data_IF_613638854228
#
_entry.id   IF_613638854228
#
_cell.length_a   1.000
_cell.length_b   1.000
_cell.length_c   1.000
_cell.angle_alpha   90.00
_cell.angle_beta   90.00
_cell.angle_gamma   90.00
#
_symmetry.space_group_name_H-M   'P 1'
#
loop_
_entity.id
_entity.type
_entity.pdbx_description
1 polymer ?
#
# COMPACT_ATOMS: atom_id res chain seq x y z
N UNK A 1 -61.60 17.26 52.34
CA UNK A 1 -61.20 16.23 53.16
C UNK A 1 -61.38 15.96 54.42
N UNK A 2 -62.20 15.81 55.34
CA UNK A 2 -62.60 15.77 56.28
C UNK A 2 -61.86 16.00 57.21
N UNK A 3 -61.20 16.81 57.68
CA UNK A 3 -59.61 16.55 58.63
C UNK A 3 -60.44 16.09 59.72
N UNK A 4 -60.00 15.37 60.74
CA UNK A 4 -59.99 14.22 61.63
C UNK A 4 -59.35 14.84 62.48
N UNK A 5 -59.87 15.77 63.60
CA UNK A 5 -59.63 16.53 64.70
C UNK A 5 -59.48 15.15 65.60
N UNK A 6 -57.67 14.82 66.36
CA UNK A 6 -57.48 14.36 67.06
C UNK A 6 -58.16 14.94 68.52
N UNK A 7 -59.52 14.52 69.24
CA UNK A 7 -59.75 14.79 70.38
C UNK A 7 -59.18 14.62 71.54
N UNK A 8 -58.18 13.33 71.66
CA UNK A 8 -57.43 13.35 72.66
C UNK A 8 -56.44 14.42 73.08
N UNK A 9 -55.76 14.79 71.36
CA UNK A 9 -54.87 15.46 71.66
C UNK A 9 -55.00 17.10 71.85
N UNK A 10 -56.63 17.60 71.34
CA UNK A 10 -56.96 18.49 71.86
C UNK A 10 -57.53 18.65 73.42
N UNK A 11 -57.63 17.72 73.41
CA UNK A 11 -58.08 17.70 75.87
C UNK A 11 -56.91 17.78 76.62
N UNK A 12 -55.86 17.28 75.67
CA UNK A 12 -54.46 17.59 76.37
C UNK A 12 -53.96 18.94 76.10
N UNK A 13 -54.36 19.58 75.22
CA UNK A 13 -53.89 20.70 74.94
C UNK A 13 -54.60 22.06 76.22
N UNK A 14 -56.29 21.59 76.03
CA UNK A 14 -57.09 22.16 76.93
C UNK A 14 -56.78 21.63 78.53
N UNK A 15 -56.29 21.06 78.65
CA UNK A 15 -55.89 20.17 80.42
C UNK A 15 -54.70 21.18 80.59
N UNK A 16 -53.84 21.05 79.72
CA UNK A 16 -52.48 21.88 80.12
C UNK A 16 -51.94 23.11 79.87
N UNK A 17 -53.08 24.06 79.42
CA UNK A 17 -53.15 25.37 78.86
C UNK A 17 -52.46 26.09 78.94
N UNK A 18 -51.36 25.43 77.72
CA UNK A 18 -49.87 25.99 77.22
C UNK A 18 -49.85 27.75 76.65
N UNK A 19 -48.63 28.18 77.53
CA UNK A 19 -48.74 29.83 77.12
C UNK A 19 -48.08 29.80 76.04
N UNK A 20 -48.15 28.68 75.21
CA UNK A 20 -47.15 28.81 73.84
C UNK A 20 -47.86 29.07 72.64
N UNK A 21 -47.96 30.29 72.68
CA UNK A 21 -48.35 31.06 71.49
C UNK A 21 -48.90 30.23 70.06
N UNK A 22 -47.67 30.06 70.18
CA UNK A 22 -47.35 28.86 68.28
C UNK A 22 -48.46 27.81 68.36
N UNK A 23 -48.48 27.01 69.98
CA UNK A 23 -49.64 25.83 69.39
C UNK A 23 -51.38 26.32 69.75
N UNK A 24 -51.55 27.88 70.52
CA UNK A 24 -52.58 28.66 69.82
C UNK A 24 -53.26 28.58 68.82
N UNK A 25 -52.14 29.18 68.40
CA UNK A 25 -52.27 29.19 66.76
C UNK A 25 -52.46 28.34 65.55
N UNK A 26 -51.56 27.20 66.37
CA UNK A 26 -51.93 26.01 65.52
C UNK A 26 -53.43 25.21 65.77
N UNK A 27 -53.94 25.42 66.47
CA UNK A 27 -55.52 24.77 67.00
C UNK A 27 -56.54 25.84 66.56
N UNK A 28 -55.94 26.90 66.74
CA UNK A 28 -56.84 28.09 66.06
C UNK A 28 -57.37 28.00 64.89
N UNK A 29 -56.14 28.03 64.00
CA UNK A 29 -56.14 27.36 62.35
C UNK A 29 -56.60 26.37 62.53
N UNK A 30 -56.84 24.89 63.03
CA UNK A 30 -57.02 23.95 62.95
C UNK A 30 -59.19 23.98 62.76
N UNK A 31 -59.43 24.68 64.40
CA UNK A 31 -60.73 24.53 64.51
C UNK A 31 -61.08 25.82 63.53
N UNK A 32 -60.62 26.46 63.10
CA UNK A 32 -61.44 27.70 62.47
C UNK A 32 -61.86 27.09 60.92
N UNK A 33 -60.72 26.19 60.52
CA UNK A 33 -61.42 25.53 59.40
C UNK A 33 -62.44 23.88 59.42
N UNK A 34 -62.58 23.65 60.27
CA UNK A 34 -63.17 22.64 61.01
C UNK A 34 -64.77 22.85 60.98
N UNK A 35 -65.23 21.96 60.09
CA UNK A 35 -66.71 22.17 59.98
C UNK A 35 -67.40 20.49 60.95
N UNK A 36 -68.48 21.03 61.37
CA UNK A 36 -69.50 19.66 62.07
C UNK A 36 -70.03 18.92 60.79
N UNK A 37 -69.85 17.55 61.21
CA UNK A 37 -70.58 16.46 59.97
C UNK A 37 -71.38 16.02 60.35
N UNK A 38 -71.84 16.44 61.46
CA UNK A 38 -73.09 15.65 62.39
C UNK A 38 -73.00 14.40 63.27
N UNK A 39 -71.57 13.65 63.05
CA UNK A 39 -71.09 12.31 63.07
C UNK A 39 -70.48 12.43 64.83
N UNK A 40 -70.29 13.86 65.48
CA UNK A 40 -69.88 13.76 66.58
C UNK A 40 -70.43 13.39 67.92
N UNK A 41 -70.27 12.80 68.83
CA UNK A 41 -70.52 12.52 69.98
C UNK A 41 -70.65 13.79 70.84
N UNK A 42 -71.81 14.19 71.76
CA UNK A 42 -72.01 15.46 72.70
C UNK A 42 -70.95 15.71 73.42
N UNK A 43 -69.97 14.90 73.70
CA UNK A 43 -68.33 15.17 74.81
C UNK A 43 -67.59 15.45 73.72
N UNK A 44 -67.74 15.21 72.50
CA UNK A 44 -67.09 15.84 71.33
C UNK A 44 -66.95 16.84 71.47
N UNK A 45 -68.63 17.16 71.05
CA UNK A 45 -69.04 18.93 70.67
C UNK A 45 -68.36 19.61 72.47
N UNK A 46 -68.92 19.38 73.19
CA UNK A 46 -68.50 19.52 74.37
C UNK A 46 -67.15 20.29 74.35
N UNK A 47 -66.25 19.15 73.54
CA UNK A 47 -64.36 19.60 74.03
C UNK A 47 -64.42 20.37 73.06
N UNK A 48 -65.00 20.68 71.66
CA UNK A 48 -64.61 22.03 70.21
C UNK A 48 -65.17 23.20 71.25
N UNK A 49 -66.39 23.22 71.67
CA UNK A 49 -66.59 24.32 72.17
C UNK A 49 -65.68 24.84 73.72
N UNK A 50 -65.22 24.20 74.35
CA UNK A 50 -64.49 24.53 75.24
C UNK A 50 -63.30 25.19 74.69
N UNK A 51 -62.72 24.72 73.42
CA UNK A 51 -61.84 24.48 73.09
C UNK A 51 -61.76 26.30 72.26
N UNK A 52 -62.86 26.15 71.79
CA UNK A 52 -63.36 27.61 71.20
C UNK A 52 -63.22 28.39 71.68
N UNK A 53 -63.14 28.53 72.75
CA UNK A 53 -64.35 29.55 74.08
C UNK A 53 -63.10 29.48 74.59
N UNK A 54 -61.62 29.02 74.50
CA UNK A 54 -60.62 29.44 75.33
C UNK A 54 -59.88 29.91 74.18
N UNK A 55 -59.89 29.82 72.94
CA UNK A 55 -58.99 30.28 72.15
C UNK A 55 -59.36 31.78 71.47
N UNK A 56 -60.92 32.14 71.58
CA UNK A 56 -61.47 33.60 71.47
C UNK A 56 -61.20 34.14 72.64
N UNK A 57 -60.86 33.56 74.17
CA UNK A 57 -60.46 34.53 74.93
C UNK A 57 -58.89 34.70 75.06
N UNK A 58 -58.24 33.75 74.41
CA UNK A 58 -56.68 34.19 74.70
C UNK A 58 -56.59 34.86 73.23
N UNK A 59 -57.37 34.86 71.69
CA UNK A 59 -56.77 35.90 71.59
C UNK A 59 -57.49 37.25 71.11
N UNK A 60 -58.26 37.75 72.23
CA UNK A 60 -58.88 38.69 72.60
C UNK A 60 -57.82 39.37 73.72
N UNK A 61 -57.75 38.42 74.42
CA UNK A 61 -56.06 39.09 75.97
C UNK A 61 -55.37 39.40 75.53
N UNK A 62 -54.75 38.47 74.02
CA UNK A 62 -53.60 39.28 72.98
C UNK A 62 -53.45 40.22 72.36
N UNK A 63 -54.57 40.40 71.91
CA UNK A 63 -54.65 41.32 71.06
C UNK A 63 -54.78 42.70 71.76
N UNK A 64 -55.74 42.79 73.35
CA UNK A 64 -55.67 43.58 74.31
C UNK A 64 -54.38 44.15 74.98
N UNK A 65 -53.38 43.33 75.25
CA UNK A 65 -52.26 43.06 75.55
C UNK A 65 -51.30 43.78 74.42
N UNK A 66 -51.03 43.52 73.54
CA UNK A 66 -50.45 44.44 72.07
C UNK A 66 -51.06 45.89 72.38
N UNK A 67 -52.65 45.97 72.21
CA UNK A 67 -52.96 47.66 72.35
C UNK A 67 -52.20 48.21 73.06
N UNK A 68 -52.45 47.45 74.65
CA UNK A 68 -51.60 48.43 75.62
C UNK A 68 -50.43 48.47 75.58
N UNK A 69 -49.54 47.72 75.11
CA UNK A 69 -48.00 47.90 74.80
C UNK A 69 -48.15 48.85 74.25
N UNK A 70 -48.63 48.92 72.65
CA UNK A 70 -48.47 50.14 71.52
C UNK A 70 -48.62 51.76 72.43
N UNK A 71 -49.74 51.96 73.18
CA UNK A 71 -50.38 52.90 73.49
C UNK A 71 -49.14 53.14 75.11
N UNK A 72 -48.77 51.97 75.67
CA UNK A 72 -47.81 52.72 76.68
C UNK A 72 -46.49 52.69 75.85
N UNK A 73 -45.82 52.45 74.72
CA UNK A 73 -44.86 52.48 73.75
C UNK A 73 -45.41 54.37 73.28
N UNK A 74 -46.76 54.70 72.55
CA UNK A 74 -46.91 55.68 71.89
C UNK A 74 -46.40 57.22 73.46
N UNK A 75 -47.23 56.41 74.55
CA UNK A 75 -47.13 57.50 75.89
C UNK A 75 -45.43 57.90 75.75
N UNK A 76 -44.63 56.62 76.03
CA UNK A 76 -43.23 57.23 76.47
C UNK A 76 -42.47 57.71 74.98
N UNK A 77 -42.98 56.95 73.54
CA UNK A 77 -42.34 58.13 72.72
C UNK A 77 -42.86 59.62 72.80
N UNK A 78 -43.81 60.23 73.17
CA UNK A 78 -44.71 61.02 73.19
C UNK A 78 -43.50 61.96 74.42
N UNK A 79 -43.47 61.00 75.43
CA UNK A 79 -42.45 62.01 76.76
C UNK A 79 -40.98 62.21 76.69
N UNK A 80 -40.54 60.98 75.53
CA UNK A 80 -39.14 61.70 74.95
C UNK A 80 -39.42 62.20 73.95
N UNK A 81 -40.13 62.92 73.20
CA UNK A 81 -40.45 63.81 72.19
C UNK A 81 -40.71 65.19 72.98
N UNK A 82 -41.34 65.15 74.01
CA UNK A 82 -41.25 66.43 74.65
C UNK A 82 -39.92 66.89 75.77
N UNK A 83 -39.20 65.63 76.22
CA UNK A 83 -37.88 66.07 76.67
C UNK A 83 -37.07 66.48 75.68
N UNK A 84 -36.86 66.17 74.37
CA UNK A 84 -36.34 66.52 73.29
C UNK A 84 -36.33 67.92 72.72
N UNK A 85 -37.80 67.99 73.14
CA UNK A 85 -38.08 69.84 72.28
C UNK A 85 -37.83 70.35 73.65
N UNK A 86 -38.17 70.42 74.77
CA UNK A 86 -37.50 70.67 76.09
C UNK A 86 -36.06 71.15 76.12
N UNK A 87 -35.30 69.97 75.86
CA UNK A 87 -33.67 70.12 75.79
C UNK A 87 -33.46 70.99 75.02
N UNK A 88 -34.36 71.11 73.42
CA UNK A 88 -33.78 71.82 71.83
C UNK A 88 -34.00 73.04 72.62
N UNK A 89 -35.07 73.40 73.24
CA UNK A 89 -35.69 75.06 73.82
C UNK A 89 -34.30 75.39 74.74
N UNK A 90 -34.12 74.60 75.66
CA UNK A 90 -33.01 74.78 76.33
C UNK A 90 -31.66 75.12 75.38
N UNK A 91 -30.90 74.08 75.24
CA UNK A 91 -30.09 74.22 74.06
C UNK A 91 -30.16 75.64 72.75
N UNK A 92 -31.55 76.13 72.69
CA UNK A 92 -31.72 77.18 71.83
C UNK A 92 -31.12 78.29 73.14
N UNK A 93 -31.96 78.15 73.87
CA UNK A 93 -31.31 79.52 75.09
C UNK A 93 -30.43 79.57 75.64
N UNK A 94 -29.35 78.25 75.31
CA UNK A 94 -27.72 78.34 75.63
C UNK A 94 -27.47 78.50 74.40
N UNK A 95 -27.22 78.31 73.29
CA UNK A 95 -26.74 79.19 71.86
C UNK A 95 -26.99 80.53 71.98
N UNK A 96 -28.70 80.85 72.47
CA UNK A 96 -28.73 82.47 72.39
C UNK A 96 -28.20 82.91 73.05
N UNK A 97 -27.91 82.74 74.54
CA UNK A 97 -27.37 82.72 75.43
C UNK A 97 -25.32 83.09 75.19
N UNK A 98 -25.04 81.80 74.76
CA UNK A 98 -23.51 81.84 74.09
C UNK A 98 -23.66 82.91 73.07
N UNK A 99 -24.44 83.03 72.14
CA UNK A 99 -24.33 84.29 70.65
C UNK A 99 -23.93 85.59 71.27
N UNK A 100 -25.25 85.94 72.30
CA UNK A 100 -25.19 87.24 73.29
C UNK A 100 -23.75 87.28 73.77
N UNK A 101 -23.44 86.09 74.52
CA UNK A 101 -21.87 86.21 75.30
C UNK A 101 -20.81 86.67 74.10
N UNK A 102 -20.93 85.40 72.73
CA UNK A 102 -19.82 85.81 71.97
C UNK A 102 -20.13 87.39 71.49
N UNK A 103 -21.17 87.89 70.81
CA UNK A 103 -21.41 88.96 70.16
C UNK A 103 -21.05 90.29 71.50
N UNK A 104 -21.03 89.82 72.87
CA UNK A 104 -20.38 90.40 74.29
C UNK A 104 -18.85 90.51 74.23
N UNK A 105 -18.38 89.14 74.04
CA UNK A 105 -16.65 88.98 73.38
C UNK A 105 -15.84 89.35 72.09
N UNK A 106 -17.24 89.24 71.00
CA UNK A 106 -16.42 89.69 69.77
C UNK A 106 -15.72 91.36 70.15
N UNK A 107 -15.78 91.81 70.83
CA UNK A 107 -14.89 92.98 71.52
C UNK A 107 -13.38 92.17 71.56
N UNK A 108 -12.96 91.20 71.96
CA UNK A 108 -11.53 90.13 71.68
C UNK A 108 -11.25 89.55 70.74
N UNK A 109 -10.85 90.17 70.05
CA UNK A 109 -10.01 89.71 68.47
C UNK A 109 -9.14 88.25 68.69
N UNK A 110 -8.41 88.58 69.25
CA UNK A 110 -7.49 87.97 69.02
C UNK A 110 -7.20 86.02 69.05
N UNK A 111 -8.40 85.53 69.32
CA UNK A 111 -8.93 83.68 69.27
C UNK A 111 -9.73 83.22 68.37
N UNK A 112 -10.71 84.35 67.92
CA UNK A 112 -11.16 84.30 66.79
C UNK A 112 -10.25 84.20 65.40
N UNK A 113 -9.72 84.48 65.13
CA UNK A 113 -8.52 84.67 64.48
C UNK A 113 -7.59 83.24 63.65
N UNK A 114 -7.32 82.95 64.67
CA UNK A 114 -6.86 81.63 65.25
C UNK A 114 -7.31 80.21 64.90
N UNK A 115 -8.82 79.96 64.86
CA UNK A 115 -9.75 78.83 64.69
C UNK A 115 -10.21 79.46 63.28
N UNK A 116 -10.04 80.05 62.61
CA UNK A 116 -10.27 81.01 61.22
C UNK A 116 -9.73 80.32 60.48
N UNK A 117 -7.91 81.08 60.80
CA UNK A 117 -6.98 80.40 60.18
C UNK A 117 -7.20 78.87 60.22
N UNK A 118 -6.94 77.89 61.23
CA UNK A 118 -7.31 76.61 61.06
C UNK A 118 -8.51 76.26 60.25
N UNK A 119 -9.16 76.44 59.95
CA UNK A 119 -10.91 75.98 59.55
C UNK A 119 -10.17 76.69 58.02
N UNK A 120 -9.72 77.88 57.73
CA UNK A 120 -9.52 78.25 56.34
C UNK A 120 -7.79 76.99 55.53
N UNK A 121 -6.94 77.18 56.36
CA UNK A 121 -5.95 75.60 56.58
C UNK A 121 -6.45 74.47 55.56
N UNK A 122 -7.42 74.02 56.69
CA UNK A 122 -8.26 72.52 56.55
C UNK A 122 -9.01 72.82 55.17
N UNK A 123 -9.89 73.56 54.84
CA UNK A 123 -10.46 74.18 53.44
C UNK A 123 -9.65 73.77 52.69
N UNK A 124 -8.22 74.58 52.56
CA UNK A 124 -7.59 74.29 51.07
C UNK A 124 -6.75 73.57 51.29
N UNK A 125 -6.46 72.38 52.65
CA UNK A 125 -5.91 71.28 52.26
C UNK A 125 -6.82 70.38 51.75
N UNK A 126 -8.07 69.99 52.55
CA UNK A 126 -9.19 69.53 51.47
C UNK A 126 -9.38 69.84 49.94
N UNK A 127 -9.39 71.26 49.38
CA UNK A 127 -9.24 71.45 48.32
C UNK A 127 -8.11 70.90 47.14
N UNK A 128 -6.76 71.22 48.08
CA UNK A 128 -5.69 70.56 47.07
C UNK A 128 -5.85 68.79 47.05
N UNK A 129 -6.40 68.29 48.22
CA UNK A 129 -6.76 66.95 48.25
C UNK A 129 -7.79 66.28 47.27
N UNK A 130 -8.84 66.90 47.18
CA UNK A 130 -9.60 66.88 45.92
C UNK A 130 -9.10 66.85 44.48
N UNK A 131 -8.33 68.00 44.31
CA UNK A 131 -7.63 68.33 42.84
C UNK A 131 -6.69 67.14 42.52
N UNK A 132 -5.88 66.99 43.55
CA UNK A 132 -4.70 65.44 43.44
C UNK A 132 -5.56 64.61 43.37
N UNK A 133 -7.17 64.02 43.97
CA UNK A 133 -7.39 62.52 43.70
C UNK A 133 -8.04 63.01 41.94
N UNK A 134 -8.95 64.20 41.68
CA UNK A 134 -8.96 64.32 40.41
C UNK A 134 -7.90 63.86 39.32
N UNK A 135 -6.31 64.43 39.74
CA UNK A 135 -5.32 64.32 38.40
C UNK A 135 -5.19 62.87 38.65
N UNK A 136 -4.88 62.12 39.88
CA UNK A 136 -4.84 60.70 40.08
C UNK A 136 -6.32 60.01 39.10
N UNK A 137 -7.33 60.36 39.25
CA UNK A 137 -8.31 59.69 38.82
C UNK A 137 -8.36 59.75 36.95
N UNK A 138 -7.97 61.09 36.35
CA UNK A 138 -7.61 61.23 35.04
C UNK A 138 -6.53 59.94 34.35
N UNK A 139 -5.67 60.53 35.43
CA UNK A 139 -3.93 59.61 35.37
C UNK A 139 -4.62 57.88 34.93
N UNK A 140 -5.94 57.50 35.96
CA UNK A 140 -5.89 56.21 36.06
C UNK A 140 -6.87 55.85 34.71
N UNK A 141 -7.36 56.83 34.26
CA UNK A 141 -8.34 56.78 33.45
C UNK A 141 -7.48 56.83 31.75
N UNK A 142 -6.53 57.64 31.52
CA UNK A 142 -5.67 57.45 30.72
C UNK A 142 -4.70 55.90 30.72
N UNK A 143 -3.92 55.54 32.13
CA UNK A 143 -3.46 54.05 32.18
C UNK A 143 -4.73 53.20 31.29
N UNK A 144 -6.04 52.89 31.92
CA UNK A 144 -6.84 51.91 31.31
C UNK A 144 -7.15 52.42 29.90
N UNK A 145 -7.17 53.47 29.08
CA UNK A 145 -7.27 53.83 27.94
C UNK A 145 -6.24 52.80 27.40
N UNK A 146 -4.88 53.48 27.92
CA UNK A 146 -3.20 52.58 27.34
C UNK A 146 -3.69 51.23 27.01
N UNK A 147 -3.96 50.38 28.45
CA UNK A 147 -3.92 49.26 28.59
C UNK A 147 -5.28 48.04 27.83
N UNK A 148 -6.12 49.08 27.79
CA UNK A 148 -7.39 48.22 26.46
C UNK A 148 -6.44 48.45 25.02
N UNK A 149 -5.76 49.24 24.82
CA UNK A 149 -5.43 49.69 23.51
C UNK A 149 -4.05 48.59 23.16
N UNK A 150 -3.49 48.60 24.52
CA UNK A 150 -2.48 47.09 24.47
C UNK A 150 -3.22 45.73 24.32
N UNK A 151 -4.09 45.82 24.86
CA UNK A 151 -5.20 44.50 25.04
C UNK A 151 -5.48 44.44 23.80
N UNK A 152 -6.02 45.32 23.35
CA UNK A 152 -6.71 45.19 21.78
C UNK A 152 -5.50 44.80 20.15
N UNK A 153 -4.33 45.35 20.56
CA UNK A 153 -3.37 45.01 19.68
C UNK A 153 -2.85 43.81 20.08
N UNK A 154 -2.74 43.06 21.26
CA UNK A 154 -2.08 41.66 21.77
C UNK A 154 -2.94 40.91 20.79
N UNK A 155 -4.39 40.75 20.94
CA UNK A 155 -5.63 40.29 20.32
C UNK A 155 -5.17 40.33 18.69
N UNK A 156 -5.23 41.13 18.60
CA UNK A 156 -4.57 41.62 17.08
C UNK A 156 -3.36 40.91 16.49
N UNK A 157 -2.46 41.01 16.82
CA UNK A 157 -1.30 40.18 16.71
C UNK A 157 -1.25 38.50 17.31
N UNK A 158 -2.05 38.17 18.36
CA UNK A 158 -2.56 36.65 18.16
C UNK A 158 -3.29 36.19 17.07
N UNK A 159 -4.17 36.84 16.72
CA UNK A 159 -4.71 36.64 15.34
C UNK A 159 -4.01 36.09 14.19
N UNK A 160 -3.38 37.62 13.86
CA UNK A 160 -2.00 37.35 12.84
C UNK A 160 -0.95 36.10 13.03
N UNK A 161 -0.81 35.84 13.92
CA UNK A 161 0.31 34.71 14.57
C UNK A 161 -0.65 33.24 14.06
N UNK A 162 -2.00 33.26 14.50
CA UNK A 162 -2.76 31.81 14.35
C UNK A 162 -2.80 31.97 12.96
N UNK A 163 -3.08 32.87 11.84
CA UNK A 163 -3.08 33.17 10.52
C UNK A 163 -2.18 32.68 10.04
N UNK A 164 -0.63 33.56 10.43
CA UNK A 164 0.38 32.74 9.94
C UNK A 164 0.63 31.24 9.94
N UNK A 165 0.70 30.66 11.29
CA UNK A 165 0.84 29.42 11.90
C UNK A 165 0.01 28.40 10.77
N UNK A 166 -1.45 28.53 10.63
CA UNK A 166 -2.31 28.14 9.55
C UNK A 166 -1.69 28.40 7.88
N UNK A 167 -1.24 29.27 7.68
CA UNK A 167 -0.50 29.38 6.30
C UNK A 167 0.66 28.24 6.15
N UNK A 168 1.64 28.55 7.29
CA UNK A 168 2.52 27.81 7.25
C UNK A 168 2.36 25.71 7.31
N UNK A 169 1.34 25.73 7.79
CA UNK A 169 0.94 24.30 8.38
C UNK A 169 0.11 24.11 6.70
N UNK A 170 -0.25 24.49 6.26
CA UNK A 170 -1.12 24.67 4.40
C UNK A 170 0.27 24.34 3.88
N UNK A 171 1.20 25.23 3.44
CA UNK A 171 3.01 25.13 2.70
C UNK A 171 3.50 23.47 3.21
N UNK A 172 3.43 23.26 4.56
CA UNK A 172 4.45 22.73 4.60
C UNK A 172 3.55 20.82 4.34
N UNK A 173 2.16 20.74 4.35
CA UNK A 173 1.03 19.97 3.21
C UNK A 173 1.42 19.83 1.95
N UNK A 174 1.55 20.83 1.66
CA UNK A 174 1.75 21.47 -0.17
C UNK A 174 3.15 20.30 -0.51
N UNK A 175 4.09 20.98 0.17
CA UNK A 175 5.61 20.06 0.27
C UNK A 175 5.35 18.45 0.28
N UNK A 176 4.89 18.45 1.62
CA UNK A 176 5.01 16.48 1.57
C UNK A 176 4.10 15.92 0.47
N UNK A 177 3.35 16.99 0.10
CA UNK A 177 2.21 16.35 -0.91
C UNK A 177 3.13 16.07 -2.48
N UNK A 178 3.88 17.47 -3.09
CA UNK A 178 5.45 17.46 -3.98
C UNK A 178 6.24 16.18 -3.75
N UNK A 179 6.19 16.35 -2.39
CA UNK A 179 7.65 15.15 -2.56
C UNK A 179 7.06 13.48 -2.44
N UNK A 180 5.53 13.43 -2.35
CA UNK A 180 4.86 12.15 -2.70
C UNK A 180 5.40 11.99 -4.04
N UNK A 181 4.30 12.93 -4.93
CA UNK A 181 4.12 12.97 -6.15
C UNK A 181 5.49 12.82 -7.00
N UNK A 182 6.86 13.45 -6.08
CA UNK A 182 8.18 13.24 -6.88
C UNK A 182 8.69 11.99 -6.73
N UNK A 183 8.46 11.19 -6.00
CA UNK A 183 8.90 10.06 -5.29
C UNK A 183 8.26 8.85 -6.44
N UNK A 184 6.62 9.42 -6.29
CA UNK A 184 5.66 8.09 -7.25
C UNK A 184 6.09 8.37 -8.95
N UNK A 185 6.04 9.70 -9.10
CA UNK A 185 6.48 9.69 -10.50
C UNK A 185 8.37 9.14 -10.72
N UNK A 186 9.02 9.16 -9.55
CA UNK A 186 10.09 8.75 -9.73
C UNK A 186 10.59 6.93 -10.34
N UNK A 187 9.81 6.61 -9.06
CA UNK A 187 9.16 4.80 -8.80
C UNK A 187 8.69 4.03 -10.39
N UNK A 188 7.65 5.23 -11.25
CA UNK A 188 7.25 5.45 -12.32
C UNK A 188 7.91 5.28 -13.68
N UNK A 189 9.20 6.19 -13.82
CA UNK A 189 9.84 6.02 -14.47
C UNK A 189 10.86 4.87 -14.48
N UNK A 190 11.59 4.77 -13.44
CA UNK A 190 12.63 3.56 -12.85
C UNK A 190 11.50 2.20 -13.34
N UNK A 191 10.27 1.79 -13.30
CA UNK A 191 9.43 0.77 -13.63
C UNK A 191 9.35 0.55 -15.07
N UNK A 192 9.15 1.77 -15.58
CA UNK A 192 8.68 1.95 -17.29
C UNK A 192 10.05 1.64 -17.67
N UNK A 193 11.48 2.27 -17.47
CA UNK A 193 12.63 1.84 -17.83
C UNK A 193 13.13 0.56 -17.63
N UNK A 194 13.09 0.03 -16.63
CA UNK A 194 13.25 -1.37 -16.35
C UNK A 194 12.20 -2.77 -17.31
N UNK A 195 10.91 -2.28 -17.41
CA UNK A 195 10.44 -2.63 -18.05
C UNK A 195 10.55 -2.83 -19.86
N UNK A 196 10.82 -1.81 -20.06
CA UNK A 196 11.28 -1.00 -21.39
C UNK A 196 12.93 -2.08 -21.95
N UNK A 197 13.74 -2.36 -20.68
CA UNK A 197 14.98 -2.71 -21.15
C UNK A 197 14.94 -4.77 -20.74
N UNK A 198 14.48 -5.14 -20.11
CA UNK A 198 13.19 -6.44 -19.74
C UNK A 198 12.75 -7.08 -21.15
N UNK A 199 11.72 -5.96 -21.64
CA UNK A 199 10.64 -6.61 -23.20
C UNK A 199 12.57 -5.78 -23.96
N UNK A 200 13.14 -5.24 -24.25
CA UNK A 200 14.48 -5.68 -25.26
C UNK A 200 15.16 -6.69 -25.17
N UNK A 201 15.50 -7.12 -23.68
CA UNK A 201 16.31 -8.17 -23.59
C UNK A 201 15.71 -9.36 -23.94
N UNK A 202 14.45 -9.43 -23.78
CA UNK A 202 13.38 -11.01 -23.77
C UNK A 202 13.93 -11.12 -25.55
N UNK A 203 13.21 -9.60 -26.63
CA UNK A 203 13.29 -9.39 -27.84
C UNK A 203 14.73 -10.60 -27.97
N UNK A 204 15.85 -9.72 -27.71
CA UNK A 204 17.03 -10.56 -27.89
C UNK A 204 17.01 -12.07 -27.34
N UNK A 205 16.64 -12.32 -26.72
CA UNK A 205 17.08 -13.36 -25.70
C UNK A 205 16.15 -14.35 -27.56
N UNK A 206 14.64 -14.21 -27.36
CA UNK A 206 13.75 -15.07 -28.52
C UNK A 206 14.49 -14.77 -29.95
N UNK A 207 15.27 -13.94 -30.48
CA UNK A 207 16.32 -13.28 -31.19
C UNK A 207 17.31 -14.66 -31.67
N UNK A 208 18.18 -14.70 -30.47
CA UNK A 208 18.94 -15.72 -30.26
C UNK A 208 18.63 -17.03 -30.46
N UNK A 209 17.56 -17.66 -29.64
CA UNK A 209 17.04 -18.25 -30.18
C UNK A 209 16.33 -19.13 -31.09
N UNK A 210 15.54 -18.07 -31.64
CA UNK A 210 15.47 -18.72 -33.30
C UNK A 210 16.42 -18.51 -34.21
N UNK A 211 17.79 -18.19 -33.69
CA UNK A 211 19.22 -18.14 -34.70
C UNK A 211 19.65 -19.61 -33.91
N UNK A 212 20.10 -19.83 -33.10
CA UNK A 212 19.81 -21.02 -32.42
C UNK A 212 19.26 -22.55 -33.20
N UNK A 213 17.96 -22.44 -33.39
CA UNK A 213 17.49 -23.45 -34.03
C UNK A 213 17.37 -23.56 -35.37
N UNK A 214 17.74 -22.59 -35.91
CA UNK A 214 17.90 -22.50 -37.61
C UNK A 214 19.46 -23.49 -37.38
N UNK A 215 20.50 -23.42 -36.57
CA UNK A 215 21.53 -23.73 -37.19
C UNK A 215 21.89 -25.20 -36.50
N UNK A 216 20.34 -25.63 -35.12
CA UNK A 216 20.25 -27.02 -35.24
C UNK A 216 19.46 -27.55 -36.08
N UNK A 217 18.62 -26.83 -36.94
CA UNK A 217 18.52 -27.62 -37.90
C UNK A 217 19.33 -27.68 -39.73
N UNK A 218 19.82 -26.51 -39.67
CA UNK A 218 21.07 -26.88 -40.98
C UNK A 218 21.89 -28.09 -40.56
N UNK A 219 22.20 -28.09 -38.97
CA UNK A 219 23.60 -29.37 -38.66
C UNK A 219 22.67 -30.20 -39.27
N UNK A 220 21.57 -30.74 -38.18
CA UNK A 220 20.55 -31.94 -38.67
C UNK A 220 20.65 -31.94 -40.46
N UNK A 221 20.14 -31.57 -41.14
CA UNK A 221 20.60 -31.70 -42.87
C UNK A 221 22.26 -31.93 -42.93
N UNK A 222 22.90 -31.07 -42.98
CA UNK A 222 24.49 -31.41 -42.73
C UNK A 222 24.79 -32.97 -42.67
N UNK A 223 24.19 -33.04 -41.40
CA UNK A 223 24.26 -34.61 -40.90
C UNK A 223 23.76 -35.44 -41.84
N UNK A 224 22.27 -35.39 -42.41
CA UNK A 224 21.54 -36.41 -42.79
C UNK A 224 22.67 -36.26 -44.60
N UNK A 225 23.39 -35.26 -44.86
CA UNK A 225 24.26 -35.21 -45.93
C UNK A 225 25.49 -35.95 -45.56
N UNK A 226 26.36 -36.07 -44.74
CA UNK A 226 27.34 -36.55 -44.41
C UNK A 226 26.99 -37.95 -44.62
N UNK A 227 25.54 -38.57 -43.65
CA UNK A 227 25.11 -40.26 -43.59
C UNK A 227 24.72 -40.98 -45.48
N UNK A 228 24.19 -39.83 -45.87
CA UNK A 228 23.64 -39.77 -47.80
C UNK A 228 25.48 -40.29 -48.66
N UNK A 229 26.38 -39.02 -47.93
CA UNK A 229 27.44 -39.19 -48.72
C UNK A 229 28.25 -40.39 -48.30
N UNK A 230 28.18 -40.95 -46.84
CA UNK A 230 28.81 -41.89 -46.40
C UNK A 230 28.12 -43.29 -47.09
N UNK A 231 26.74 -43.26 -47.41
CA UNK A 231 26.67 -44.45 -47.44
C UNK A 231 26.50 -44.58 -49.23
N UNK A 232 26.54 -43.66 -49.98
CA UNK A 232 27.19 -43.11 -51.13
C UNK A 232 28.72 -43.85 -51.68
N UNK A 233 29.54 -43.73 -51.01
CA UNK A 233 30.98 -44.00 -50.61
C UNK A 233 31.11 -45.61 -50.46
N UNK A 234 29.98 -45.86 -49.42
CA UNK A 234 30.38 -47.50 -49.11
C UNK A 234 29.82 -48.07 -50.02
N UNK A 235 28.75 -47.84 -51.00
CA UNK A 235 27.88 -48.56 -52.06
C UNK A 235 29.16 -48.72 -53.57
N UNK A 236 29.63 -47.22 -53.49
CA UNK A 236 30.97 -47.02 -54.86
C UNK A 236 32.64 -48.29 -53.76
N UNK A 237 32.63 -48.36 -52.95
CA UNK A 237 33.83 -48.74 -52.44
C UNK A 237 33.27 -50.29 -53.02
N UNK A 238 32.26 -50.73 -52.56
CA UNK A 238 31.11 -52.09 -53.07
C UNK A 238 30.98 -52.38 -54.87
N UNK A 239 31.00 -51.49 -55.17
CA UNK A 239 31.10 -51.64 -56.53
C UNK A 239 32.43 -52.04 -57.44
N UNK A 240 33.79 -51.20 -56.43
CA UNK A 240 34.77 -51.33 -57.15
C UNK A 240 35.20 -53.08 -56.92
N UNK A 241 35.11 -52.92 -55.23
CA UNK A 241 35.61 -54.19 -54.95
C UNK A 241 34.94 -55.37 -56.17
N UNK A 242 33.94 -55.09 -56.13
CA UNK A 242 33.03 -56.06 -56.89
C UNK A 242 33.82 -56.40 -58.56
N UNK A 243 33.59 -55.01 -59.19
CA UNK A 243 34.66 -55.13 -60.16
C UNK A 243 36.02 -55.26 -60.29
N UNK A 244 36.85 -55.25 -59.20
CA UNK A 244 38.09 -55.30 -59.40
C UNK A 244 38.20 -56.99 -59.80
N UNK A 245 37.01 -57.78 -58.28
CA UNK A 245 37.04 -59.16 -58.17
C UNK A 245 36.60 -59.62 -59.68
N UNK A 246 35.94 -58.99 -60.49
CA UNK A 246 35.22 -59.69 -61.82
C UNK A 246 36.78 -59.46 -62.61
N UNK A 247 37.53 -58.20 -62.43
CA UNK A 247 38.25 -58.11 -63.88
C UNK A 247 39.67 -58.93 -63.20
N UNK A 248 39.87 -59.13 -61.75
CA UNK A 248 40.69 -60.53 -61.86
C UNK A 248 40.13 -61.91 -62.36
N UNK A 249 38.86 -61.86 -61.84
CA UNK A 249 38.15 -63.75 -63.07
C UNK A 249 38.68 -63.67 -64.20
N UNK A 250 38.07 -62.10 -65.02
CA UNK A 250 38.54 -62.00 -66.54
C UNK A 250 40.08 -62.34 -66.78
N UNK A 251 40.94 -61.50 -66.25
CA UNK A 251 42.37 -61.51 -66.40
C UNK A 251 42.72 -63.08 -66.33
N UNK A 252 42.53 -63.46 -65.39
CA UNK A 252 42.84 -65.06 -65.41
C UNK A 252 42.04 -66.26 -66.37
N UNK A 253 40.68 -65.72 -66.89
CA UNK A 253 40.68 -66.63 -67.56
C UNK A 253 40.96 -66.23 -69.13
N UNK A 254 41.92 -64.73 -69.17
CA UNK A 254 42.31 -64.49 -70.78
C UNK A 254 43.46 -65.20 -70.50
N UNK A 255 44.81 -65.48 -69.56
CA UNK A 255 45.83 -65.99 -69.23
C UNK A 255 45.55 -67.10 -69.75
N UNK A 256 44.16 -67.95 -69.09
CA UNK A 256 44.03 -69.39 -69.51
C UNK A 256 43.92 -69.69 -70.81
N UNK A 257 43.19 -68.91 -71.46
CA UNK A 257 42.63 -68.92 -73.14
C UNK A 257 43.94 -68.65 -73.60
N UNK A 258 44.88 -68.05 -73.29
CA UNK A 258 46.09 -67.45 -74.24
C UNK A 258 47.26 -68.66 -73.97
N UNK A 259 47.08 -69.46 -72.75
CA UNK A 259 47.72 -70.47 -73.07
C UNK A 259 47.58 -71.82 -73.73
N UNK A 260 46.20 -71.84 -73.70
CA UNK A 260 45.22 -72.66 -74.55
C UNK A 260 45.43 -72.58 -76.02
N UNK A 261 45.72 -71.40 -76.47
CA UNK A 261 45.40 -71.12 -78.16
C UNK A 261 47.35 -71.12 -77.65
N UNK A 262 47.97 -71.14 -77.59
CA UNK A 262 49.88 -71.16 -77.40
C UNK A 262 49.65 -72.82 -77.59
N UNK A 263 48.70 -73.57 -76.79
CA UNK A 263 49.38 -74.90 -77.42
C UNK A 263 48.71 -75.48 -78.21
N UNK A 264 47.28 -74.91 -78.67
CA UNK A 264 46.95 -75.08 -79.69
C UNK A 264 47.58 -74.73 -81.28
N UNK A 265 48.33 -73.74 -80.67
CA UNK A 265 49.06 -73.30 -82.17
C UNK A 265 50.53 -73.83 -82.27
N UNK A 266 50.88 -74.64 -81.11
CA UNK A 266 52.03 -75.09 -81.10
C UNK A 266 51.35 -76.88 -81.73
N UNK A 267 50.58 -77.26 -81.35
CA UNK A 267 49.61 -78.67 -81.96
C UNK A 267 49.92 -78.28 -83.23
N UNK A 268 49.26 -77.42 -83.77
CA UNK A 268 49.31 -77.32 -85.12
C UNK A 268 50.17 -77.10 -85.98
N UNK A 269 51.52 -76.53 -85.47
CA UNK A 269 52.70 -76.43 -86.18
C UNK A 269 53.50 -77.65 -86.19
N UNK A 270 53.00 -78.40 -84.94
CA UNK A 270 53.72 -79.64 -85.21
C UNK A 270 52.76 -80.57 -86.20
N UNK A 271 51.71 -80.85 -86.46
CA UNK A 271 50.82 -81.22 -87.18
C UNK A 271 51.20 -80.46 -88.40
N UNK A 272 51.78 -79.19 -88.78
CA UNK A 272 51.95 -78.82 -90.48
C UNK A 272 53.20 -79.32 -90.44
N UNK A 273 53.96 -79.74 -89.83
CA UNK A 273 55.71 -80.27 -89.90
C UNK A 273 55.51 -81.59 -89.96
N UNK A 274 54.32 -82.60 -89.06
CA UNK A 274 54.46 -83.91 -89.90
C UNK A 274 53.34 -84.19 -91.30
N UNK A 275 52.63 -83.40 -91.61
CA UNK A 275 52.25 -82.98 -93.04
C UNK A 275 53.10 -83.12 -93.65
N UNK A 276 54.13 -81.64 -93.94
CA UNK A 276 55.39 -81.50 -94.76
C UNK A 276 56.25 -82.52 -94.89
N UNK A 277 56.42 -83.52 -93.45
CA UNK A 277 57.34 -84.41 -93.75
C UNK A 277 56.58 -86.00 -94.46
N UNK A 278 55.61 -86.04 -93.77
CA UNK A 278 54.23 -86.91 -95.05
C UNK A 278 54.34 -86.44 -96.17
N UNK A 279 54.58 -85.14 -96.76
CA UNK A 279 54.20 -85.25 -97.75
C UNK A 279 55.90 -85.43 -98.79
N UNK A 280 56.61 -84.69 -97.94
CA UNK A 280 58.29 -85.17 -98.59
C UNK A 280 58.40 -86.38 -98.43
N UNK A 281 58.05 -87.09 -97.47
CA UNK A 281 57.99 -88.54 -97.77
C UNK A 281 57.18 -89.04 -98.83
N UNK A 282 56.13 -88.70 -99.24
CA UNK A 282 55.64 -89.26 -100.56
C UNK A 282 55.95 -88.57 -101.71
N UNK A 283 56.37 -87.51 -101.61
CA UNK A 283 57.55 -86.71 -103.20
C UNK A 283 58.97 -87.68 -103.08
N UNK A 284 59.67 -87.98 -101.84
CA UNK A 284 60.34 -89.70 -102.16
C UNK A 284 60.11 -90.97 -102.66
N UNK A 285 58.83 -91.04 -101.87
CA UNK A 285 58.31 -92.69 -102.19
C UNK A 285 57.90 -92.76 -104.02
N UNK A 286 57.32 -91.75 -104.50
CA UNK A 286 57.37 -91.11 -106.21
C UNK A 286 58.31 -91.13 -106.72
N UNK A 287 59.20 -90.83 -106.53
CA UNK A 287 60.51 -90.03 -106.93
C UNK A 287 61.14 -92.18 -107.17
N UNK A 288 61.22 -92.54 -106.00
CA UNK A 288 61.80 -93.97 -106.17
C UNK A 288 60.57 -95.13 -107.23
N UNK A 289 59.33 -94.65 -107.15
CA UNK A 289 58.74 -95.37 -107.79
C UNK A 289 58.99 -95.00 -109.33
N UNK A 290 59.25 -94.12 -109.79
CA UNK A 290 59.70 -93.70 -111.14
C UNK A 290 61.21 -94.04 -111.70
N UNK A 291 62.29 -94.13 -110.70
CA UNK A 291 63.31 -94.44 -110.70
C UNK A 291 63.54 -95.71 -110.91
N UNK A 292 62.47 -96.52 -110.39
CA UNK A 292 62.14 -98.27 -110.27
C UNK A 292 61.33 -98.66 -111.35
N UNK A 293 60.62 -97.69 -112.04
CA UNK A 293 60.04 -97.61 -113.27
C UNK A 293 60.63 -97.57 -114.38
N UNK A 294 61.79 -96.54 -114.32
CA UNK A 294 62.72 -96.33 -115.38
C UNK A 294 63.71 -97.45 -115.47
N UNK A 295 64.23 -98.06 -114.37
CA UNK A 295 65.10 -98.94 -114.15
C UNK A 295 64.98 -99.79 -114.75
N UNK A 296 63.26 -100.73 -114.47
CA UNK A 296 62.29 -101.65 -114.75
C UNK A 296 62.39 -101.91 -116.86
N UNK A 297 62.03 -100.33 -117.10
CA UNK A 297 61.56 -100.15 -118.48
C UNK A 297 63.18 -100.38 -118.96
N UNK A 298 64.52 -99.56 -118.69
CA UNK A 298 65.77 -99.89 -119.19
C UNK A 298 66.10 -101.51 -119.21
N UNK A 299 65.76 -102.52 -118.20
CA UNK A 299 66.30 -103.26 -117.92
C UNK A 299 65.24 -104.66 -119.09
N UNK A 300 64.17 -104.05 -119.57
CA UNK A 300 62.83 -104.43 -120.99
C UNK A 300 63.44 -104.46 -121.89
N UNK A 301 64.26 -102.93 -122.20
CA UNK A 301 64.77 -102.64 -123.11
C UNK A 301 66.45 -103.62 -123.77
N UNK A 302 67.32 -103.69 -122.66
CA UNK A 302 68.49 -105.35 -123.05
C UNK A 302 68.10 -106.02 -123.27
N UNK A 303 67.07 -106.75 -122.15
CA UNK A 303 66.24 -108.09 -122.57
C UNK A 303 65.99 -108.04 -124.08
N UNK A 304 65.60 -107.03 -124.39
CA UNK A 304 64.55 -107.19 -126.15
C UNK A 304 65.69 -106.91 -126.95
N UNK A 305 67.31 -106.65 -126.53
CA UNK A 305 68.61 -106.55 -127.30
C UNK A 305 68.69 -107.33 -127.47
N UNK A 306 69.35 -108.43 -126.10
CA UNK A 306 69.78 -109.70 -125.23
C UNK A 306 68.71 -111.17 -127.05
N UNK A 307 67.13 -110.88 -126.75
CA UNK A 307 66.60 -111.97 -127.56
C UNK A 307 67.00 -111.51 -128.79
N UNK A 308 67.16 -110.38 -129.64
CA UNK A 308 67.42 -109.91 -131.07
C UNK A 308 69.26 -110.11 -131.19
N UNK A 309 69.82 -110.66 -130.33
CA UNK A 309 71.28 -110.85 -130.92
C UNK A 309 71.22 -112.44 -130.66
N UNK A 310 70.48 -112.87 -129.72
CA UNK A 310 70.46 -114.30 -129.82
C UNK A 310 69.54 -114.90 -131.35
N UNK A 311 68.80 -114.72 -131.59
CA UNK A 311 68.02 -115.00 -133.25
C UNK A 311 68.96 -114.51 -134.30
N UNK A 312 69.97 -114.19 -134.12
CA UNK A 312 70.75 -113.20 -135.58
C UNK A 312 71.91 -114.73 -135.21
N UNK A 313 72.20 -115.16 -133.99
CA UNK A 313 73.41 -116.14 -133.77
C UNK A 313 72.90 -117.43 -134.56
N UNK A 314 71.31 -117.69 -134.15
CA UNK A 314 70.37 -118.80 -134.41
C UNK A 314 70.67 -119.05 -135.96
N UNK A 315 70.29 -117.75 -136.99
CA UNK A 315 70.61 -117.67 -138.22
C UNK A 315 71.63 -118.11 -139.08
N UNK A 316 72.75 -117.62 -138.16
CA UNK A 316 74.22 -118.07 -138.79
C UNK A 316 74.28 -119.20 -139.03
N UNK A 317 73.83 -120.29 -138.24
CA UNK A 317 74.16 -121.78 -137.97
C UNK A 317 73.86 -122.33 -139.03
N UNK A 318 73.06 -122.10 -139.98
CA UNK A 318 71.99 -123.06 -140.48
C UNK A 318 72.43 -122.90 -142.06
N UNK A 319 73.49 -122.37 -142.76
CA UNK A 319 73.93 -122.58 -144.06
C UNK A 319 75.14 -122.89 -144.42
N UNK A 320 76.03 -123.63 -143.59
CA UNK A 320 77.15 -124.18 -144.37
C UNK A 320 77.38 -125.61 -143.39
N UNK A 321 77.07 -126.77 -143.68
CA UNK A 321 77.38 -127.97 -143.81
C UNK A 321 76.29 -129.06 -143.82
#
# INVERSE_FOLDING_TARGET
MTQLINYQALNDFLDNQTDDVSSVYLWYERLSEYDLDGTESPQEIDTLFNAMKFLMSFSFTSAEELREVAEREAAQMAEKEEAWEEQKIALKEELDTLRERITVTADAGDSSEAFRAQIDSLREENRELEKANRDRDREMADLRDRFESLVSRADVLARERDALEQHRNQMEDTIRELQRRISAKSEEKTNEWESRKLRQRNEQAITLTRQMQAIVLQNDELREEVTRVGDALEEATRVINESTSKYAELTALHEATQRDLRNVTEENEIMRQKLEASSSMLMAIESNAMDTEQTTAAKMRELMEDNRDLRDELYATRVLA
#
